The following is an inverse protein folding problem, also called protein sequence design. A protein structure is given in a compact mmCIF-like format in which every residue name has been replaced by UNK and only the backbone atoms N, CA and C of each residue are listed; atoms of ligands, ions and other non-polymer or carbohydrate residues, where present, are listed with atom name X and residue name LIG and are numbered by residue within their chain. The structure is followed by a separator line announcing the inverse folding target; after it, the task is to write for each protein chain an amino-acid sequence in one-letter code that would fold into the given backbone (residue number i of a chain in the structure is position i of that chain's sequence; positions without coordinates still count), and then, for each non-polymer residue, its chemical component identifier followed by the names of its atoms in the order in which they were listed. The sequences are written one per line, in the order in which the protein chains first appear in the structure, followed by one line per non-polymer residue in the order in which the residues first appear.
data_IF_082238086454
#
_entry.id   IF_082238086454
#
_cell.length_a   1.000
_cell.length_b   1.000
_cell.length_c   1.000
_cell.angle_alpha   90.00
_cell.angle_beta   90.00
_cell.angle_gamma   90.00
#
_symmetry.space_group_name_H-M   'P 1'
#
loop_
_entity.id
_entity.type
_entity.pdbx_description
1 polymer ?
#
# COMPACT_ATOMS: atom_id res chain seq x y z
N UNK A 1 23.33 11.92 -3.37
CA UNK A 1 22.54 10.87 -3.47
C UNK A 1 22.33 10.23 -4.26
N UNK A 2 22.66 9.71 -5.76
CA UNK A 2 22.37 9.11 -6.71
C UNK A 2 20.97 8.40 -6.72
N UNK A 3 20.27 8.86 -7.27
CA UNK A 3 18.86 8.71 -7.66
C UNK A 3 18.61 7.63 -8.59
N UNK A 4 18.45 6.17 -7.90
CA UNK A 4 18.81 4.92 -8.46
C UNK A 4 17.32 5.05 -9.44
N UNK A 5 17.36 4.42 -10.44
CA UNK A 5 16.06 4.00 -11.37
C UNK A 5 15.92 2.84 -10.91
N UNK A 6 15.14 2.48 -10.27
CA UNK A 6 14.63 1.23 -9.77
C UNK A 6 13.79 0.24 -11.21
N UNK A 7 12.92 1.23 -11.79
CA UNK A 7 12.56 1.13 -12.71
C UNK A 7 12.78 -0.20 -13.62
N UNK A 8 13.86 -0.04 -14.03
CA UNK A 8 14.47 -0.97 -15.22
C UNK A 8 15.05 -2.19 -14.24
N UNK A 9 14.50 -2.73 -13.41
CA UNK A 9 15.23 -3.79 -11.95
C UNK A 9 14.11 -4.53 -11.74
N UNK A 10 12.54 -3.71 -11.40
CA UNK A 10 11.70 -4.09 -10.20
C UNK A 10 9.88 -3.45 -11.21
N UNK A 11 10.52 -2.72 -12.59
CA UNK A 11 9.10 -2.78 -12.92
C UNK A 11 8.50 -1.85 -12.00
N UNK A 12 9.13 -0.51 -11.42
CA UNK A 12 8.38 0.51 -10.02
C UNK A 12 7.52 1.52 -10.95
N UNK A 13 6.56 1.95 -10.61
CA UNK A 13 5.79 3.20 -10.94
C UNK A 13 6.53 4.31 -11.01
N UNK A 14 6.53 5.05 -12.48
CA UNK A 14 7.26 6.17 -12.32
C UNK A 14 6.88 7.27 -11.60
N UNK A 15 5.84 7.30 -11.20
CA UNK A 15 5.13 8.72 -10.48
C UNK A 15 5.74 8.57 -9.02
N UNK A 16 5.97 8.20 -8.41
CA UNK A 16 6.60 7.89 -7.08
C UNK A 16 7.99 8.26 -6.96
N UNK A 17 8.74 9.36 -6.13
CA UNK A 17 10.47 9.42 -5.49
C UNK A 17 10.59 8.14 -4.72
N UNK A 18 11.35 7.14 -5.21
CA UNK A 18 11.79 5.87 -4.50
C UNK A 18 13.34 6.24 -4.48
N UNK A 19 13.86 5.94 -3.23
CA UNK A 19 14.72 6.43 -2.75
C UNK A 19 15.71 5.24 -1.98
N UNK A 20 16.77 4.55 -3.12
CA UNK A 20 17.41 3.12 -2.16
C UNK A 20 18.49 3.13 -1.35
N UNK A 21 18.11 2.98 0.05
CA UNK A 21 19.02 3.19 0.72
C UNK A 21 19.86 1.46 1.44
N UNK A 22 19.85 0.67 0.28
CA UNK A 22 20.23 -0.74 0.69
C UNK A 22 22.30 -0.53 0.41
N UNK A 23 22.58 -1.04 1.64
CA UNK A 23 24.29 -0.62 1.59
C UNK A 23 24.72 0.42 2.06
N UNK A 24 23.62 1.55 2.01
CA UNK A 24 24.54 3.00 2.37
C UNK A 24 24.69 3.06 3.82
N UNK A 25 24.13 2.48 4.82
CA UNK A 25 24.13 2.04 6.12
C UNK A 25 24.69 0.78 6.56
N UNK A 26 25.20 0.89 8.14
CA UNK A 26 25.59 -0.34 8.60
C UNK A 26 24.55 -0.95 9.14
N UNK A 27 24.88 -2.18 8.20
CA UNK A 27 23.76 -3.47 8.19
C UNK A 27 23.90 -4.66 8.79
N UNK A 28 24.17 -5.01 10.21
CA UNK A 28 23.95 -6.40 10.28
C UNK A 28 22.54 -7.80 10.29
N UNK A 29 21.94 -6.80 9.71
CA UNK A 29 20.56 -8.18 9.87
C UNK A 29 21.33 -9.39 8.17
N UNK A 30 21.22 -10.39 8.37
CA UNK A 30 21.44 -11.41 7.29
C UNK A 30 20.65 -12.13 7.41
N UNK A 31 19.79 -12.73 7.99
CA UNK A 31 18.87 -13.74 7.99
C UNK A 31 17.52 -13.27 7.07
N UNK A 32 17.79 -14.50 5.78
CA UNK A 32 16.44 -14.67 4.47
C UNK A 32 15.29 -14.78 5.60
N UNK A 33 14.24 -14.00 5.27
CA UNK A 33 12.96 -14.87 5.70
C UNK A 33 12.43 -15.66 4.25
N UNK A 34 12.03 -16.66 5.26
CA UNK A 34 11.78 -17.66 4.05
C UNK A 34 9.72 -17.17 2.94
N UNK A 35 8.99 -16.73 3.89
CA UNK A 35 7.51 -16.43 3.45
C UNK A 35 7.54 -14.95 4.37
N UNK A 36 6.61 -14.36 3.65
CA UNK A 36 5.80 -13.18 3.82
C UNK A 36 3.99 -13.30 3.79
N UNK A 37 3.66 -13.19 5.55
CA UNK A 37 2.10 -13.19 5.53
C UNK A 37 1.61 -11.87 5.33
N UNK A 38 2.40 -11.17 5.80
CA UNK A 38 1.84 -9.66 5.55
C UNK A 38 2.66 -8.73 5.72
N UNK A 39 1.96 -7.20 5.18
CA UNK A 39 3.02 -6.38 5.13
C UNK A 39 2.49 -5.24 6.44
N UNK A 40 3.37 -4.82 7.35
CA UNK A 40 2.99 -4.59 8.73
C UNK A 40 2.97 -2.90 8.80
N UNK A 41 2.33 -1.95 9.05
CA UNK A 41 2.44 -0.68 8.46
C UNK A 41 2.89 -0.12 10.02
N UNK A 42 3.80 0.39 10.51
CA UNK A 42 3.97 1.72 11.74
C UNK A 42 4.17 2.64 11.22
N UNK A 43 3.99 3.45 12.68
CA UNK A 43 4.86 5.03 12.52
C UNK A 43 6.19 4.97 12.91
N UNK A 44 6.66 5.72 13.02
CA UNK A 44 8.37 6.29 13.78
C UNK A 44 7.92 6.79 15.50
N UNK A 45 6.61 7.26 15.67
CA UNK A 45 5.64 7.70 16.55
C UNK A 45 6.97 9.13 16.96
N UNK A 46 7.44 10.06 16.12
CA UNK A 46 8.58 10.99 16.11
C UNK A 46 7.97 12.46 15.95
N UNK A 47 8.61 13.49 16.06
CA UNK A 47 8.41 14.49 15.52
C UNK A 47 8.92 14.72 13.86
N UNK A 48 8.14 15.12 13.13
CA UNK A 48 7.89 15.00 11.80
C UNK A 48 9.65 15.73 11.03
N UNK A 49 10.47 16.27 11.64
CA UNK A 49 11.55 16.48 11.29
C UNK A 49 12.76 15.50 11.08
N UNK A 50 12.11 14.47 11.40
CA UNK A 50 13.35 13.05 12.01
C UNK A 50 13.79 12.84 10.30
N UNK A 51 15.17 12.52 10.61
CA UNK A 51 15.69 11.48 9.01
C UNK A 51 15.39 10.40 9.20
N UNK A 52 15.58 9.72 8.04
CA UNK A 52 15.76 8.12 7.97
C UNK A 52 17.19 7.34 8.77
N UNK A 53 18.13 8.72 8.57
CA UNK A 53 19.76 8.30 9.18
C UNK A 53 19.49 8.55 10.57
N UNK A 54 18.85 9.50 11.28
CA UNK A 54 17.98 9.56 12.56
C UNK A 54 17.64 8.26 13.27
N UNK A 55 17.04 7.65 12.64
CA UNK A 55 16.17 6.20 12.77
C UNK A 55 17.12 5.48 12.64
N UNK A 56 17.73 5.10 11.90
CA UNK A 56 18.40 4.20 11.63
C UNK A 56 19.77 4.42 12.78
N UNK A 57 20.74 5.84 13.33
CA UNK A 57 20.96 5.71 13.93
C UNK A 57 20.81 5.06 15.72
N UNK A 58 19.44 5.93 15.97
CA UNK A 58 18.39 5.31 17.19
C UNK A 58 18.03 3.69 17.06
N UNK A 59 18.23 3.02 16.53
CA UNK A 59 17.82 1.73 16.27
C UNK A 59 19.40 1.41 16.33
N UNK A 60 20.51 1.43 15.66
CA UNK A 60 21.88 0.59 15.93
C UNK A 60 22.38 1.19 17.59
N UNK A 61 22.34 2.40 17.79
CA UNK A 61 23.37 2.98 18.56
C UNK A 61 22.23 3.11 19.94
N UNK A 62 21.14 3.12 20.02
CA UNK A 62 20.90 3.73 21.11
C UNK A 62 19.68 1.69 21.56
N UNK A 63 19.61 1.06 20.62
CA UNK A 63 18.90 0.23 20.52
C UNK A 63 19.71 -0.87 20.82
N UNK A 64 20.63 -0.84 19.97
CA UNK A 64 21.90 -1.91 19.92
C UNK A 64 21.90 -2.43 18.57
N UNK A 65 20.63 -2.55 17.98
CA UNK A 65 20.13 -3.33 16.80
C UNK A 65 21.21 -3.44 15.58
N UNK A 66 21.39 -4.92 14.97
CA UNK A 66 21.96 -4.76 13.45
C UNK A 66 22.24 -3.49 12.49
N UNK A 67 21.03 -2.93 12.65
CA UNK A 67 20.89 -2.37 11.40
C UNK A 67 19.40 -1.48 12.02
N UNK A 68 18.41 -1.00 10.70
CA UNK A 68 17.11 -0.05 10.84
C UNK A 68 15.86 -1.65 10.87
N UNK A 69 15.40 -1.43 11.60
CA UNK A 69 14.65 -2.02 11.72
C UNK A 69 13.24 -2.09 10.93
N UNK A 70 13.18 -1.30 10.04
CA UNK A 70 12.22 -1.32 9.14
C UNK A 70 12.61 -1.93 8.07
N UNK A 71 11.76 -2.26 6.75
CA UNK A 71 12.64 -2.50 5.43
C UNK A 71 11.98 -1.17 4.26
N UNK A 72 10.81 -0.55 4.82
CA UNK A 72 10.41 0.81 4.03
C UNK A 72 10.20 1.82 5.02
N UNK A 73 10.21 2.88 4.63
CA UNK A 73 10.16 4.03 4.93
C UNK A 73 9.13 5.19 3.83
N UNK A 74 8.00 5.49 4.29
CA UNK A 74 7.67 6.64 3.75
C UNK A 74 7.42 8.40 4.30
N UNK A 75 8.42 9.02 4.08
CA UNK A 75 8.84 10.78 4.38
C UNK A 75 7.48 11.77 4.53
N UNK A 76 7.14 12.57 4.89
CA UNK A 76 6.02 13.28 4.80
C UNK A 76 5.30 13.58 3.22
N UNK A 77 6.33 14.25 2.69
CA UNK A 77 6.03 14.41 1.43
C UNK A 77 5.77 13.49 0.22
N UNK A 78 5.56 12.31 0.59
CA UNK A 78 5.26 11.30 0.08
C UNK A 78 6.48 10.18 -0.40
N UNK A 79 7.73 10.58 -0.45
CA UNK A 79 8.93 10.25 -0.79
C UNK A 79 9.06 8.90 -0.06
N UNK A 80 9.19 7.67 -1.22
CA UNK A 80 9.17 5.92 -0.38
C UNK A 80 10.68 5.95 -0.35
N UNK A 81 11.09 5.23 0.64
CA UNK A 81 12.60 4.64 1.08
C UNK A 81 12.64 3.31 1.50
N UNK A 82 13.26 2.80 0.65
CA UNK A 82 13.82 1.21 0.76
C UNK A 82 14.96 1.19 1.67
N UNK A 83 14.56 1.02 2.62
CA UNK A 83 15.41 1.28 3.64
C UNK A 83 16.43 0.05 4.37
N UNK A 84 16.46 -1.07 3.63
CA UNK A 84 16.61 -2.13 3.65
C UNK A 84 16.40 -3.62 2.77
N UNK A 85 16.43 -4.27 2.78
CA UNK A 85 16.42 -5.40 1.64
C UNK A 85 14.87 -6.26 2.47
N UNK A 86 14.07 -5.84 1.36
CA UNK A 86 12.81 -6.53 2.17
C UNK A 86 12.74 -8.27 2.35
N UNK A 87 14.00 -8.93 1.35
CA UNK A 87 14.27 -10.43 1.90
C UNK A 87 14.97 -10.79 2.92
N UNK A 88 14.86 -9.64 3.80
CA UNK A 88 15.76 -10.23 5.80
C UNK A 88 14.80 -9.82 6.27
N UNK A 89 15.42 -11.05 7.64
CA UNK A 89 14.16 -10.55 8.77
C UNK A 89 14.53 -9.26 9.84
N UNK A 90 13.84 -8.53 9.93
CA UNK A 90 14.06 -7.21 10.31
C UNK A 90 13.29 -7.03 11.85
N UNK A 91 13.82 -5.73 12.83
CA UNK A 91 13.17 -5.87 14.25
C UNK A 91 12.19 -4.70 14.42
N UNK A 92 10.79 -5.29 13.49
CA UNK A 92 9.99 -4.65 13.64
C UNK A 92 8.16 -4.85 14.38
N UNK A 93 8.46 -6.10 14.68
CA UNK A 93 7.49 -6.83 15.48
C UNK A 93 7.66 -7.42 16.46
N UNK A 94 7.97 -7.68 17.33
CA UNK A 94 8.41 -8.70 18.59
C UNK A 94 7.76 -10.39 18.26
N UNK A 95 9.01 -10.75 18.34
CA UNK A 95 9.21 -12.55 18.19
C UNK A 95 7.97 -12.89 17.15
N UNK A 96 7.72 -12.01 16.03
CA UNK A 96 7.30 -12.15 14.89
C UNK A 96 7.83 -11.51 13.17
N UNK A 97 9.60 -10.88 13.75
CA UNK A 97 9.68 -10.37 12.90
C UNK A 97 10.39 -11.33 11.07
N UNK A 98 10.22 -12.46 11.41
CA UNK A 98 9.97 -13.72 10.18
C UNK A 98 8.87 -13.89 9.13
N UNK A 99 8.00 -13.37 10.02
CA UNK A 99 6.45 -13.86 9.04
C UNK A 99 6.09 -12.18 8.28
N UNK A 100 7.02 -10.86 8.14
CA UNK A 100 6.15 -9.87 8.27
C UNK A 100 7.40 -8.79 7.44
N UNK A 101 6.78 -7.86 6.66
CA UNK A 101 7.48 -6.99 5.76
C UNK A 101 7.21 -5.91 6.51
N UNK A 102 7.73 -5.02 7.47
CA UNK A 102 7.61 -3.49 7.98
C UNK A 102 7.96 -2.44 6.95
N UNK A 103 6.80 -1.72 7.11
CA UNK A 103 7.01 -0.12 6.58
C UNK A 103 6.45 0.58 7.94
N UNK A 104 7.38 1.62 7.35
CA UNK A 104 7.41 2.93 8.08
C UNK A 104 6.67 4.22 7.98
N UNK A 105 5.65 4.72 8.54
CA UNK A 105 5.40 6.54 8.17
C UNK A 105 6.40 7.23 9.00
N UNK A 106 6.93 8.17 8.23
CA UNK A 106 7.79 9.13 9.41
C UNK A 106 6.57 10.02 10.05
N UNK A 107 6.41 10.35 11.46
CA UNK A 107 5.77 11.23 12.29
C UNK A 107 5.11 10.19 13.34
N UNK A 108 4.11 10.87 14.26
CA UNK A 108 3.10 10.29 14.92
C UNK A 108 1.86 10.28 14.82
N UNK A 109 1.50 9.53 14.54
CA UNK A 109 -0.59 9.42 14.26
C UNK A 109 -1.48 9.19 14.92
N UNK A 110 -1.00 9.11 16.40
CA UNK A 110 -1.63 8.80 17.17
C UNK A 110 -3.27 10.10 17.53
N UNK A 111 -3.17 11.01 17.65
CA UNK A 111 -3.96 12.21 17.52
C UNK A 111 -4.16 13.02 15.75
N UNK A 112 -3.25 12.85 14.95
CA UNK A 112 -3.64 13.39 13.90
C UNK A 112 -3.17 12.06 12.37
N UNK A 113 -3.84 12.13 11.40
CA UNK A 113 -3.80 11.03 10.39
C UNK A 113 -2.62 11.65 9.49
N UNK A 114 -2.13 10.95 8.89
CA UNK A 114 -0.87 10.96 7.96
C UNK A 114 -1.51 11.72 6.34
N UNK A 115 -0.51 12.40 6.55
CA UNK A 115 -0.96 13.38 4.78
C UNK A 115 -1.24 12.94 4.17
N UNK A 116 -2.28 13.17 3.18
CA UNK A 116 -2.06 12.80 1.78
C UNK A 116 -1.01 12.39 0.91
N UNK A 117 -0.25 13.10 0.45
CA UNK A 117 1.56 12.77 -0.26
C UNK A 117 2.02 11.79 0.59
N UNK A 118 1.92 10.97 1.91
CA UNK A 118 2.31 10.15 2.54
C UNK A 118 1.57 9.22 2.22
N UNK A 119 0.36 9.41 2.07
CA UNK A 119 -0.34 7.78 2.13
C UNK A 119 -0.61 7.75 0.64
N UNK A 120 -0.13 8.77 -0.43
CA UNK A 120 0.04 7.74 -1.59
C UNK A 120 1.28 7.60 -1.89
N UNK A 121 2.37 7.81 -0.96
CA UNK A 121 3.43 7.25 -1.03
C UNK A 121 3.71 5.64 -0.46
N UNK A 122 2.83 6.01 0.94
CA UNK A 122 2.30 4.57 1.24
C UNK A 122 1.41 3.46 -0.06
N UNK A 123 1.00 4.05 -0.39
CA UNK A 123 0.27 2.99 -1.54
C UNK A 123 1.47 2.60 -2.50
N UNK A 124 2.14 3.65 -2.99
CA UNK A 124 3.70 3.11 -3.81
C UNK A 124 3.81 2.21 -3.43
N UNK A 125 4.63 2.34 -2.08
CA UNK A 125 5.34 1.17 -1.40
C UNK A 125 4.53 -0.28 -0.91
N UNK A 126 3.79 -0.49 -1.04
CA UNK A 126 3.00 -1.28 -0.68
C UNK A 126 2.53 -2.15 -2.42
N UNK A 127 1.95 -1.15 -3.32
CA UNK A 127 2.00 -1.65 -4.98
C UNK A 127 3.27 -2.69 -5.44
N UNK A 128 4.55 -1.61 -4.99
CA UNK A 128 5.84 -1.87 -5.33
C UNK A 128 6.43 -3.74 -4.15
N UNK A 129 5.70 -3.88 -2.48
CA UNK A 129 6.21 -4.84 -2.16
C UNK A 129 5.10 -6.17 -2.95
N UNK A 130 3.76 -6.17 -3.54
CA UNK A 130 2.94 -7.06 -4.47
C UNK A 130 3.82 -7.00 -5.17
N UNK A 131 4.63 -6.65 -6.11
CA UNK A 131 5.48 -6.82 -7.16
C UNK A 131 6.46 -8.24 -6.59
N UNK A 132 7.19 -8.12 -5.45
CA UNK A 132 8.01 -9.12 -4.80
C UNK A 132 7.42 -10.27 -4.26
N UNK A 133 6.01 -9.97 -3.21
CA UNK A 133 5.10 -11.13 -2.70
C UNK A 133 4.05 -11.50 -2.80
N UNK A 134 3.51 -10.94 -4.11
CA UNK A 134 1.73 -11.07 -4.67
C UNK A 134 1.08 -10.09 -3.27
N UNK A 135 0.16 -10.35 -4.03
CA UNK A 135 -1.17 -9.53 -3.08
C UNK A 135 -1.30 -10.15 -1.21
N UNK A 136 -0.66 -9.49 -0.25
CA UNK A 136 -0.70 -9.83 1.17
C UNK A 136 -1.62 -8.76 1.70
N UNK A 137 -2.29 -9.09 3.11
CA UNK A 137 -2.95 -8.26 4.22
C UNK A 137 -1.74 -7.32 4.38
N UNK A 138 -2.34 -6.07 4.65
CA UNK A 138 -1.71 -5.10 5.33
C UNK A 138 -2.39 -5.33 6.39
N UNK A 139 -1.69 -4.51 7.82
CA UNK A 139 -1.95 -4.39 9.06
C UNK A 139 -1.38 -3.54 9.42
N UNK A 140 -1.90 -2.90 10.62
CA UNK A 140 -1.05 -2.34 11.64
C UNK A 140 -0.34 -3.16 12.62
N UNK A 141 0.38 -2.17 13.13
CA UNK A 141 1.45 -3.07 13.79
C UNK A 141 0.92 -4.03 15.39
N UNK A 142 -0.05 -2.74 15.88
CA UNK A 142 -0.66 -3.49 17.04
C UNK A 142 -2.20 -4.46 16.80
N UNK A 143 -2.50 -4.90 15.15
CA UNK A 143 -3.27 -6.23 15.18
C UNK A 143 -2.51 -7.11 15.11
N UNK A 144 -1.01 -7.28 15.07
CA UNK A 144 -0.26 -8.33 14.73
C UNK A 144 0.90 -8.48 16.04
N UNK A 145 0.51 -7.31 17.02
CA UNK A 145 1.62 -7.28 18.24
C UNK A 145 1.05 -8.37 19.48
N UNK A 146 2.30 -9.23 19.89
CA UNK A 146 1.34 -10.13 20.83
C UNK A 146 0.14 -9.56 22.11
N UNK A 147 0.21 -10.07 23.00
CA UNK A 147 -0.56 -9.65 24.28
C UNK A 147 0.39 -9.20 25.44
N UNK A 148 1.45 -9.95 24.86
CA UNK A 148 2.66 -9.50 26.13
C UNK A 148 3.44 -7.84 25.63
N UNK A 149 3.27 -7.85 24.58
CA UNK A 149 4.12 -6.59 23.98
C UNK A 149 3.35 -6.01 23.08
N UNK A 150 2.04 -4.96 24.09
CA UNK A 150 0.89 -4.38 22.91
C UNK A 150 1.87 -2.74 22.95
N UNK A 151 1.85 -2.56 21.41
CA UNK A 151 1.64 -0.90 21.04
C UNK A 151 0.58 -0.41 20.25
N UNK A 152 0.36 0.82 21.12
CA UNK A 152 -0.30 2.03 20.41
C UNK A 152 -0.03 1.76 18.19
N UNK A 153 1.14 1.46 18.02
CA UNK A 153 1.44 1.68 16.52
C UNK A 153 0.62 1.07 15.77
N UNK A 154 0.26 2.04 14.71
CA UNK A 154 0.71 3.20 13.97
C UNK A 154 0.10 4.19 14.39
N UNK A 155 -0.37 4.25 15.66
CA UNK A 155 -1.78 5.04 16.00
C UNK A 155 -3.04 5.30 15.76
N UNK A 156 -3.70 6.14 16.31
CA UNK A 156 -5.55 5.75 15.86
C UNK A 156 -6.37 6.17 15.09
N UNK A 157 -5.50 7.25 14.33
CA UNK A 157 -6.13 7.64 13.23
C UNK A 157 -5.70 7.17 12.12
N UNK A 158 -5.83 6.21 11.75
CA UNK A 158 -4.66 5.48 10.28
C UNK A 158 -6.03 4.84 10.13
N UNK A 159 -6.54 4.80 8.21
CA UNK A 159 -7.36 4.42 7.10
C UNK A 159 -7.66 2.95 7.11
N UNK A 160 -6.35 2.43 8.14
CA UNK A 160 -6.42 0.95 7.34
C UNK A 160 -6.99 0.18 7.86
N UNK A 161 -7.82 0.45 9.63
CA UNK A 161 -8.74 0.04 10.05
C UNK A 161 -10.14 0.10 9.98
N UNK A 162 -10.27 0.63 8.82
CA UNK A 162 -11.39 0.52 7.67
C UNK A 162 -10.78 -0.73 7.03
N UNK A 163 -10.39 -1.94 7.74
CA UNK A 163 -9.73 -3.07 7.07
C UNK A 163 -10.83 -3.95 6.64
N UNK A 164 -10.66 -4.37 5.21
CA UNK A 164 -11.29 -5.87 4.41
C UNK A 164 -13.10 -4.97 4.36
N UNK A 165 -14.08 -3.92 4.76
CA UNK A 165 -14.33 -3.30 4.75
C UNK A 165 -14.09 -2.60 3.73
N UNK A 166 -14.29 -3.20 2.05
CA UNK A 166 -14.21 -2.51 0.60
C UNK A 166 -15.10 -1.35 1.58
N UNK A 167 -14.19 -0.13 1.08
CA UNK A 167 -14.48 0.90 1.59
C UNK A 167 -16.24 1.27 0.58
N UNK A 168 -17.57 0.69 1.45
CA UNK A 168 -18.87 1.04 0.64
C UNK A 168 -18.83 1.68 -0.29
N UNK A 169 -18.67 3.17 0.24
CA UNK A 169 -18.79 4.48 0.14
C UNK A 169 -17.83 4.61 -1.74
N UNK A 170 -16.76 4.03 -1.68
CA UNK A 170 -15.79 4.00 -2.86
C UNK A 170 -16.33 3.43 -3.76
N UNK A 171 -16.81 1.97 -3.02
CA UNK A 171 -17.02 0.78 -4.14
C UNK A 171 -18.60 1.36 -4.86
N UNK A 172 -19.24 2.24 -4.15
CA UNK A 172 -20.83 2.79 -5.16
C UNK A 172 -20.30 3.73 -5.41
N UNK A 173 -19.51 4.90 -5.10
CA UNK A 173 -19.25 5.98 -6.30
C UNK A 173 -18.74 5.60 -7.47
N UNK A 174 -17.91 4.31 -7.49
CA UNK A 174 -17.23 3.48 -8.62
C UNK A 174 -18.19 3.34 -9.22
N UNK A 175 -18.99 2.08 -8.34
CA UNK A 175 -20.44 1.59 -9.24
C UNK A 175 -20.97 2.52 -10.44
N UNK A 176 -21.21 3.76 -9.72
CA UNK A 176 -22.35 4.75 -9.72
C UNK A 176 -21.57 5.83 -11.40
N UNK A 177 -20.16 5.41 -11.34
CA UNK A 177 -19.19 6.09 -12.51
C UNK A 177 -19.56 5.41 -13.78
N UNK A 178 -18.86 3.92 -13.64
CA UNK A 178 -19.34 2.67 -14.48
C UNK A 178 -20.75 2.86 -15.11
N UNK A 179 -21.68 2.41 -14.03
CA UNK A 179 -23.20 2.64 -14.32
C UNK A 179 -23.57 4.08 -15.46
N UNK A 180 -23.08 5.29 -14.77
CA UNK A 180 -23.00 6.22 -15.86
C UNK A 180 -22.70 6.23 -16.91
N UNK A 181 -21.16 5.74 -17.07
CA UNK A 181 -20.69 5.16 -18.75
C UNK A 181 -21.79 3.89 -19.42
N UNK A 182 -22.06 3.40 -18.71
CA UNK A 182 -23.11 2.49 -19.33
C UNK A 182 -24.21 2.45 -19.72
N UNK A 183 -24.96 3.32 -18.34
CA UNK A 183 -26.22 4.28 -19.69
C UNK A 183 -25.82 4.84 -21.04
N UNK A 184 -24.95 5.63 -20.65
CA UNK A 184 -24.28 6.50 -21.75
C UNK A 184 -23.82 5.49 -23.33
N UNK A 185 -23.17 4.60 -23.05
CA UNK A 185 -23.04 3.41 -23.95
C UNK A 185 -24.47 2.75 -24.61
N UNK A 186 -25.51 2.10 -23.71
CA UNK A 186 -26.99 2.12 -23.99
C UNK A 186 -27.22 2.91 -25.39
N UNK A 187 -27.10 4.69 -24.88
CA UNK A 187 -27.56 5.36 -25.21
C UNK A 187 -27.30 5.72 -26.93
N UNK A 188 -25.39 5.26 -26.92
CA UNK A 188 -24.78 5.45 -28.13
C UNK A 188 -25.64 4.03 -29.33
N UNK A 189 -25.37 3.34 -28.65
CA UNK A 189 -26.40 1.79 -29.00
C UNK A 189 -27.48 2.18 -29.59
N UNK A 190 -28.65 2.66 -29.23
CA UNK A 190 -29.70 3.61 -30.00
C UNK A 190 -29.83 4.33 -30.75
N UNK A 191 -28.70 4.89 -30.48
CA UNK A 191 -28.64 6.12 -31.77
C UNK A 191 -28.08 4.91 -33.27
N UNK A 192 -27.10 4.33 -32.31
CA UNK A 192 -26.21 3.63 -33.83
C UNK A 192 -27.46 2.49 -34.50
N UNK A 193 -28.77 1.92 -33.54
CA UNK A 193 -29.57 1.21 -34.31
C UNK A 193 -30.37 2.05 -35.13
N UNK A 194 -30.69 3.30 -34.62
CA UNK A 194 -31.52 4.29 -35.68
C UNK A 194 -30.46 4.95 -37.02
N UNK A 195 -29.64 4.83 -36.89
CA UNK A 195 -28.77 4.80 -37.89
C UNK A 195 -28.39 3.61 -38.92
N UNK A 196 -28.94 2.24 -38.82
CA UNK A 196 -28.49 1.42 -39.50
C UNK A 196 -27.17 0.62 -38.89
N UNK A 197 -26.58 0.65 -38.29
CA UNK A 197 -25.51 0.24 -37.85
C UNK A 197 -25.55 -0.68 -37.05
N UNK A 198 -25.93 -1.63 -37.20
CA UNK A 198 -26.80 -2.88 -36.21
C UNK A 198 -25.37 -3.80 -35.83
N UNK A 199 -24.58 -3.87 -36.11
CA UNK A 199 -23.71 -5.01 -36.08
C UNK A 199 -22.69 -4.14 -34.86
N UNK A 200 -22.54 -2.91 -35.02
CA UNK A 200 -21.93 -1.39 -34.00
C UNK A 200 -22.56 -1.55 -32.42
N UNK A 201 -23.84 -1.35 -32.82
CA UNK A 201 -24.79 -1.49 -31.55
C UNK A 201 -25.20 -2.18 -31.49
N UNK A 202 -25.05 -4.23 -31.64
CA UNK A 202 -25.27 -4.94 -31.00
C UNK A 202 -23.64 -5.23 -30.04
N UNK A 203 -22.71 -4.78 -30.68
CA UNK A 203 -21.52 -5.17 -29.91
C UNK A 203 -21.30 -4.58 -28.53
N UNK A 204 -21.60 -2.79 -28.99
CA UNK A 204 -21.86 -2.34 -27.29
C UNK A 204 -22.84 -3.00 -27.19
N UNK A 205 -24.33 -2.84 -26.83
CA UNK A 205 -24.77 -3.87 -25.80
C UNK A 205 -24.53 -4.79 -25.32
N UNK A 206 -24.23 -5.87 -26.27
CA UNK A 206 -23.32 -6.78 -25.71
C UNK A 206 -22.04 -6.55 -24.45
N UNK A 207 -21.05 -5.68 -24.72
CA UNK A 207 -20.46 -4.50 -23.44
C UNK A 207 -20.88 -4.29 -22.46
N UNK A 208 -22.13 -3.92 -22.61
CA UNK A 208 -22.42 -2.95 -21.65
C UNK A 208 -23.82 -3.99 -20.79
N UNK A 209 -24.40 -5.12 -20.99
CA UNK A 209 -24.73 -6.40 -20.68
C UNK A 209 -23.70 -7.28 -19.58
N UNK A 210 -22.51 -7.34 -20.62
CA UNK A 210 -21.29 -8.29 -19.27
C UNK A 210 -20.85 -7.03 -18.50
N UNK A 211 -20.95 -5.90 -18.71
CA UNK A 211 -20.48 -5.05 -17.09
C UNK A 211 -21.19 -5.10 -16.12
N UNK A 212 -22.68 -4.64 -16.66
CA UNK A 212 -23.90 -5.16 -15.82
C UNK A 212 -24.02 -6.56 -15.24
N UNK A 213 -23.73 -7.68 -15.74
CA UNK A 213 -23.46 -8.95 -14.87
C UNK A 213 -22.26 -8.86 -14.05
N UNK A 214 -20.90 -8.19 -14.11
CA UNK A 214 -19.98 -7.75 -13.34
C UNK A 214 -20.50 -6.83 -12.13
N UNK A 215 -21.11 -6.13 -12.39
CA UNK A 215 -21.52 -4.69 -11.66
C UNK A 215 -22.55 -6.04 -10.54
N UNK A 216 -23.31 -6.70 -10.49
CA UNK A 216 -24.52 -7.03 -9.81
C UNK A 216 -23.82 -8.08 -9.21
N UNK A 217 -22.42 -8.99 -9.80
CA UNK A 217 -21.25 -10.01 -9.28
C UNK A 217 -20.83 -9.45 -7.73
N UNK A 218 -20.30 -7.92 -8.20
CA UNK A 218 -19.44 -7.45 -7.15
C UNK A 218 -20.78 -7.07 -6.01
N UNK A 219 -22.05 -6.76 -6.22
CA UNK A 219 -22.95 -5.87 -5.29
C UNK A 219 -23.35 -7.24 -4.46
N UNK A 220 -23.48 -8.27 -5.17
CA UNK A 220 -23.70 -9.33 -4.28
C UNK A 220 -22.64 -10.06 -3.27
N UNK A 221 -21.24 -10.62 -3.98
CA UNK A 221 -20.51 -10.45 -3.11
C UNK A 221 -20.06 -9.37 -2.04
N UNK A 222 -20.29 -8.06 -2.29
CA UNK A 222 -20.03 -7.18 -1.38
C UNK A 222 -21.53 -6.89 -0.56
N UNK A 223 -22.46 -7.51 -0.61
CA UNK A 223 -23.55 -7.37 0.40
C UNK A 223 -23.84 -6.08 0.31
N UNK A 224 -23.80 -5.31 -0.74
CA UNK A 224 -24.25 -3.95 -1.62
C UNK A 224 -25.63 -3.83 -2.10
#
# INVERSE_FOLDING_TARGET
TDELDLSQFYGVPTEGKMIDHIGQWIDGFSTQRVDTEAFIIHHTATTPLVTWEAVHSYHTNSLGWPGIGYHMGVSLDGTVHILADPGTIRAHVEDRNHLYVGVALMGNFTDSPPPPAQLKGLQEALDWLRTLYGDKPVRGHREVALSYSPTACPGNTYPWEQGDEVDKQKVLAAVDIIWGHQKSVLKAAEKLWALEHSDLAASLDFFAADTMAHIATIKHETGL
#
